data_IF_124509736000
#
_entry.id   IF_124509736000
#
_cell.length_a   1.000
_cell.length_b   1.000
_cell.length_c   1.000
_cell.angle_alpha   90.00
_cell.angle_beta   90.00
_cell.angle_gamma   90.00
#
_symmetry.space_group_name_H-M   'P 1'
#
loop_
_entity.id
_entity.type
_entity.pdbx_description
1 polymer ?
#
# COMPACT_ATOMS: atom_id res chain seq x y z
N UNK A 1 31.96 3.83 -8.59
CA UNK A 1 30.74 5.12 -8.73
C UNK A 1 31.25 5.98 -8.60
N UNK A 2 31.80 6.72 -7.42
CA UNK A 2 32.58 7.80 -7.06
C UNK A 2 32.89 8.56 -7.87
N UNK A 3 33.87 8.52 -8.70
CA UNK A 3 34.81 8.18 -10.08
C UNK A 3 33.66 9.14 -11.19
N UNK A 4 32.60 8.32 -11.45
CA UNK A 4 31.74 8.47 -12.66
C UNK A 4 30.75 9.38 -12.06
N UNK A 5 30.48 9.44 -10.91
CA UNK A 5 29.90 11.34 -10.78
C UNK A 5 30.71 11.93 -10.65
N UNK A 6 32.00 11.83 -10.66
CA UNK A 6 32.60 13.01 -10.97
C UNK A 6 33.50 13.65 -11.63
N UNK A 7 33.06 12.75 -13.07
CA UNK A 7 33.36 13.02 -13.93
C UNK A 7 32.50 13.79 -14.98
N UNK A 8 30.76 13.06 -14.45
CA UNK A 8 29.81 13.65 -15.23
C UNK A 8 29.21 14.70 -14.60
N UNK A 9 29.61 15.31 -13.39
CA UNK A 9 29.46 16.51 -12.66
C UNK A 9 30.61 17.80 -13.82
N UNK A 10 32.33 17.28 -13.85
CA UNK A 10 33.13 17.65 -14.55
C UNK A 10 32.72 18.27 -15.72
N UNK A 11 32.13 17.25 -17.35
CA UNK A 11 31.54 17.54 -18.17
C UNK A 11 30.58 18.23 -17.98
N UNK A 12 29.55 18.06 -17.08
CA UNK A 12 28.47 19.19 -17.14
C UNK A 12 29.28 20.67 -17.58
N UNK A 13 29.74 20.58 -15.94
CA UNK A 13 30.80 22.01 -16.10
C UNK A 13 30.97 22.46 -17.34
N UNK A 14 31.35 21.79 -18.38
CA UNK A 14 32.61 21.82 -19.49
C UNK A 14 31.54 22.21 -20.22
N UNK A 15 30.19 21.61 -20.36
CA UNK A 15 28.77 22.28 -21.12
C UNK A 15 28.60 23.51 -21.13
N UNK A 16 28.27 24.10 -19.92
CA UNK A 16 27.99 25.31 -19.56
C UNK A 16 28.78 25.79 -20.25
N UNK A 17 30.41 25.89 -19.84
CA UNK A 17 31.31 26.90 -20.27
C UNK A 17 31.54 26.95 -22.18
N UNK A 18 31.32 25.76 -22.87
CA UNK A 18 31.20 25.60 -24.27
C UNK A 18 29.97 26.30 -24.31
N UNK A 19 28.71 26.19 -24.27
CA UNK A 19 27.62 26.64 -24.25
C UNK A 19 27.88 28.21 -24.61
N UNK A 20 28.06 28.77 -23.29
CA UNK A 20 28.48 30.63 -22.99
C UNK A 20 29.22 30.51 -24.05
N UNK A 21 31.01 29.82 -24.53
CA UNK A 21 31.21 30.10 -25.72
C UNK A 21 30.69 30.35 -26.90
N UNK A 22 29.91 29.14 -26.96
CA UNK A 22 28.90 28.94 -28.22
C UNK A 22 28.05 30.51 -28.48
N UNK A 23 27.55 31.36 -28.28
CA UNK A 23 27.02 32.27 -27.65
C UNK A 23 27.54 33.61 -28.10
N UNK A 24 28.98 33.44 -27.63
CA UNK A 24 29.85 34.64 -27.83
C UNK A 24 30.13 34.30 -29.36
N UNK A 25 30.29 33.27 -30.28
CA UNK A 25 30.60 32.69 -30.81
C UNK A 25 29.92 33.28 -32.45
N UNK A 26 28.56 33.30 -31.53
CA UNK A 26 27.27 33.23 -32.82
C UNK A 26 27.01 34.62 -32.69
N UNK A 27 27.44 35.73 -31.46
CA UNK A 27 27.24 36.78 -31.13
C UNK A 27 28.27 37.35 -32.59
N UNK A 28 29.36 36.92 -32.23
CA UNK A 28 30.39 37.31 -33.18
C UNK A 28 30.22 37.34 -34.73
N UNK A 29 29.95 36.14 -35.23
CA UNK A 29 29.27 35.67 -36.73
C UNK A 29 28.40 36.62 -36.55
N UNK A 30 26.92 36.92 -36.04
CA UNK A 30 26.03 37.93 -36.63
C UNK A 30 26.74 39.38 -37.11
N UNK A 31 27.52 40.00 -35.73
CA UNK A 31 28.77 41.17 -36.27
C UNK A 31 29.26 40.88 -37.49
N UNK A 32 29.90 39.71 -37.73
CA UNK A 32 30.71 39.88 -38.91
C UNK A 32 29.74 40.14 -40.53
N UNK A 33 28.76 38.94 -40.02
CA UNK A 33 27.40 38.50 -41.34
C UNK A 33 27.07 40.52 -42.03
N UNK A 34 26.62 41.21 -40.39
CA UNK A 34 26.65 42.60 -40.93
C UNK A 34 27.23 43.70 -41.10
N UNK A 35 28.35 43.42 -40.79
CA UNK A 35 29.40 44.49 -41.12
C UNK A 35 29.46 44.15 -42.28
N UNK A 36 29.80 42.79 -43.15
CA UNK A 36 30.41 42.59 -44.52
C UNK A 36 28.65 43.09 -45.18
N UNK A 37 27.62 42.84 -44.76
CA UNK A 37 25.95 43.00 -45.67
C UNK A 37 26.10 44.89 -45.57
N UNK A 38 26.79 45.77 -44.77
CA UNK A 38 26.88 47.30 -44.57
C UNK A 38 27.82 47.63 -45.70
N UNK A 39 28.94 46.92 -45.70
CA UNK A 39 29.58 47.21 -46.75
C UNK A 39 29.21 46.69 -48.37
N UNK A 40 28.88 46.03 -48.45
CA UNK A 40 28.02 45.62 -49.89
C UNK A 40 26.72 46.46 -50.23
N UNK A 41 25.96 47.29 -49.62
CA UNK A 41 25.31 48.21 -49.74
C UNK A 41 25.46 49.40 -49.71
N UNK A 42 26.36 49.99 -48.53
CA UNK A 42 27.25 51.32 -48.46
C UNK A 42 28.49 52.21 -48.86
N UNK A 43 29.63 50.71 -48.67
CA UNK A 43 30.89 50.83 -48.82
C UNK A 43 31.03 50.95 -50.83
N UNK A 44 32.16 50.99 -50.80
CA UNK A 44 33.05 50.69 -52.15
C UNK A 44 32.89 49.53 -52.55
N UNK A 45 31.90 49.03 -53.92
CA UNK A 45 31.69 47.87 -54.47
C UNK A 45 33.43 47.14 -55.50
N UNK A 46 34.51 48.43 -55.71
CA UNK A 46 35.81 48.55 -56.11
C UNK A 46 36.81 47.92 -55.45
N UNK A 47 36.67 48.39 -54.04
CA UNK A 47 37.69 48.01 -53.33
C UNK A 47 37.47 46.46 -52.29
N UNK A 48 38.30 45.72 -53.69
CA UNK A 48 38.19 43.92 -53.57
C UNK A 48 39.19 43.71 -51.84
N UNK A 49 39.73 44.46 -51.35
CA UNK A 49 40.59 44.20 -50.64
C UNK A 49 39.70 44.64 -49.62
N UNK A 50 38.52 45.60 -48.77
CA UNK A 50 37.65 45.65 -48.06
C UNK A 50 36.89 44.14 -47.87
N UNK A 51 36.15 44.04 -49.34
CA UNK A 51 35.63 43.08 -48.91
C UNK A 51 35.97 41.72 -49.05
N UNK A 52 37.21 41.15 -49.12
CA UNK A 52 38.40 40.14 -48.75
C UNK A 52 38.43 39.98 -46.93
N UNK A 53 38.68 40.77 -46.95
CA UNK A 53 38.93 41.19 -45.40
C UNK A 53 38.03 40.63 -44.67
N UNK A 54 36.50 41.26 -44.53
CA UNK A 54 35.38 40.94 -44.30
C UNK A 54 34.68 40.15 -44.54
N UNK A 55 35.28 39.12 -45.33
CA UNK A 55 34.79 37.80 -45.70
C UNK A 55 35.66 36.88 -44.95
N UNK A 56 36.92 37.17 -44.87
CA UNK A 56 38.04 36.56 -44.18
C UNK A 56 37.60 36.32 -42.72
N UNK A 57 36.94 37.25 -41.83
CA UNK A 57 36.17 37.44 -40.52
C UNK A 57 34.85 36.84 -40.05
N UNK A 58 34.04 37.15 -41.30
CA UNK A 58 32.74 35.59 -41.35
C UNK A 58 33.34 34.15 -41.54
N UNK A 59 34.26 33.77 -42.22
CA UNK A 59 34.66 32.65 -42.02
C UNK A 59 35.49 32.27 -41.00
N UNK A 60 36.20 32.95 -40.66
CA UNK A 60 36.85 32.79 -39.19
C UNK A 60 36.06 32.73 -38.14
N UNK A 61 34.89 33.36 -38.06
CA UNK A 61 33.55 33.40 -36.83
C UNK A 61 32.80 31.77 -37.22
N UNK A 62 32.38 31.55 -38.35
CA UNK A 62 31.75 30.68 -38.74
C UNK A 62 32.42 28.90 -38.78
N UNK A 63 34.31 29.00 -39.09
CA UNK A 63 34.92 27.60 -38.37
C UNK A 63 34.94 27.76 -36.87
N UNK A 64 35.03 29.17 -36.34
CA UNK A 64 35.47 28.81 -34.92
C UNK A 64 33.93 28.24 -34.21
N UNK A 65 32.80 28.64 -34.68
CA UNK A 65 31.21 28.65 -34.07
C UNK A 65 31.01 26.88 -34.69
N UNK A 66 31.60 26.11 -35.75
CA UNK A 66 31.22 25.48 -35.73
C UNK A 66 32.05 24.33 -35.32
N UNK A 67 33.47 24.46 -34.88
CA UNK A 67 34.07 23.47 -34.19
C UNK A 67 34.24 23.55 -32.43
N UNK A 68 33.19 25.11 -32.37
CA UNK A 68 32.71 24.57 -30.86
C UNK A 68 30.98 24.05 -30.71
N UNK A 69 30.96 23.79 -31.40
CA UNK A 69 29.61 22.83 -32.09
C UNK A 69 29.46 21.48 -31.60
N UNK A 70 30.67 20.98 -32.83
CA UNK A 70 31.40 19.85 -32.96
C UNK A 70 32.05 19.35 -31.47
N UNK A 71 32.36 20.47 -30.58
CA UNK A 71 33.02 19.87 -29.33
C UNK A 71 31.66 19.95 -27.91
N UNK A 72 31.02 20.53 -28.33
CA UNK A 72 29.60 20.22 -27.39
C UNK A 72 29.01 19.44 -28.22
N UNK A 73 28.90 18.50 -29.63
CA UNK A 73 28.63 17.22 -29.43
C UNK A 73 29.42 16.18 -29.17
N UNK A 74 30.66 16.01 -29.50
CA UNK A 74 31.43 15.01 -28.52
C UNK A 74 31.73 15.33 -27.26
N UNK A 75 31.11 16.11 -26.41
CA UNK A 75 31.14 16.48 -24.97
C UNK A 75 29.83 15.50 -24.86
N UNK A 76 28.47 15.38 -25.43
CA UNK A 76 27.26 15.31 -25.14
C UNK A 76 27.28 13.63 -25.60
N UNK A 77 28.13 13.04 -26.44
CA UNK A 77 28.58 12.09 -26.50
C UNK A 77 29.50 11.16 -25.23
N UNK A 78 30.31 11.62 -24.34
CA UNK A 78 30.56 11.38 -23.31
C UNK A 78 30.28 11.61 -22.17
N UNK A 79 29.09 12.50 -21.94
CA UNK A 79 28.19 12.85 -20.95
C UNK A 79 26.95 11.36 -20.74
N UNK A 80 26.64 10.49 -22.29
CA UNK A 80 25.60 9.55 -22.35
C UNK A 80 26.24 8.29 -21.99
N UNK A 81 27.54 8.35 -22.16
CA UNK A 81 28.27 6.85 -22.39
C UNK A 81 28.60 7.01 -20.87
N UNK A 82 29.08 7.88 -19.67
CA UNK A 82 29.61 8.07 -18.70
C UNK A 82 28.27 7.78 -17.57
N UNK A 83 27.07 8.56 -17.94
CA UNK A 83 25.70 8.21 -17.90
C UNK A 83 25.34 6.53 -17.49
N UNK A 84 25.45 6.22 -18.86
CA UNK A 84 25.57 4.64 -19.45
C UNK A 84 26.20 3.90 -18.41
N UNK A 85 27.42 3.92 -18.14
CA UNK A 85 28.35 3.21 -17.22
C UNK A 85 27.85 3.15 -15.78
N UNK A 86 27.23 4.61 -15.51
CA UNK A 86 26.87 4.98 -14.26
C UNK A 86 25.15 3.81 -13.58
N UNK A 87 24.94 3.86 -14.40
CA UNK A 87 23.63 3.03 -14.72
C UNK A 87 23.82 1.51 -14.73
N UNK A 88 25.17 1.16 -15.15
CA UNK A 88 25.12 -0.42 -15.61
C UNK A 88 25.78 -0.89 -13.95
N UNK A 89 27.00 0.18 -13.41
CA UNK A 89 27.06 0.01 -12.03
C UNK A 89 26.12 -0.29 -10.84
N UNK A 90 25.49 0.73 -11.18
CA UNK A 90 23.84 0.72 -10.10
C UNK A 90 23.27 -0.64 -10.07
N UNK A 91 22.89 -1.20 -11.21
CA UNK A 91 22.07 -1.82 -11.77
C UNK A 91 23.15 -3.27 -11.30
N UNK A 92 24.62 -3.92 -11.69
CA UNK A 92 25.18 -4.79 -11.15
C UNK A 92 25.49 -4.63 -10.02
N UNK A 93 25.28 -3.44 -8.90
CA UNK A 93 25.66 -3.57 -7.68
C UNK A 93 24.17 -4.25 -6.88
N UNK A 94 22.89 -3.65 -7.25
CA UNK A 94 21.90 -3.77 -7.21
C UNK A 94 21.50 -5.21 -7.10
N UNK A 95 21.88 -5.71 -8.22
CA UNK A 95 21.37 -7.60 -8.81
C UNK A 95 22.69 -8.10 -7.61
N UNK A 96 23.77 -7.66 -7.29
CA UNK A 96 24.43 -8.35 -6.64
C UNK A 96 24.27 -8.32 -5.29
N UNK A 97 23.78 -7.17 -4.29
CA UNK A 97 23.39 -6.93 -3.43
C UNK A 97 21.60 -8.11 -3.11
N UNK A 98 21.28 -7.64 -3.98
CA UNK A 98 20.28 -8.81 -3.99
C UNK A 98 20.06 -10.80 -4.22
N UNK A 99 20.80 -10.41 -4.37
CA UNK A 99 21.44 -11.82 -5.10
C UNK A 99 21.88 -12.40 -3.33
N UNK A 100 23.33 -11.65 -2.92
CA UNK A 100 23.85 -12.04 -1.65
C UNK A 100 22.10 -12.21 -0.23
N UNK A 101 21.46 -10.96 -0.87
CA UNK A 101 20.29 -11.03 0.66
C UNK A 101 19.41 -12.89 0.32
N UNK A 102 19.19 -12.76 -1.26
CA UNK A 102 18.84 -14.10 -1.22
C UNK A 102 19.36 -15.82 -0.74
N UNK A 103 20.81 -15.63 -1.14
CA UNK A 103 21.95 -16.39 -0.84
C UNK A 103 21.89 -16.73 0.68
N UNK A 104 21.65 -15.44 1.58
CA UNK A 104 21.18 -15.93 3.32
C UNK A 104 20.06 -16.29 3.43
N UNK A 105 19.24 -15.77 3.13
CA UNK A 105 17.87 -16.61 3.45
C UNK A 105 17.47 -17.74 2.70
N UNK A 106 17.86 -18.01 1.17
CA UNK A 106 18.33 -19.73 1.17
C UNK A 106 18.47 -20.63 2.13
N UNK A 107 20.02 -20.18 2.46
CA UNK A 107 21.05 -20.65 3.69
C UNK A 107 20.08 -20.76 4.66
N UNK A 108 19.53 -19.79 5.45
CA UNK A 108 18.87 -20.01 6.78
C UNK A 108 17.92 -21.12 5.95
N UNK A 109 16.62 -21.33 5.47
CA UNK A 109 15.80 -21.93 5.64
C UNK A 109 16.25 -23.69 5.21
N UNK A 110 17.85 -23.72 4.60
CA UNK A 110 18.20 -24.96 3.95
C UNK A 110 18.89 -25.21 5.53
N UNK A 111 19.46 -24.54 6.56
CA UNK A 111 19.96 -24.61 8.14
C UNK A 111 18.80 -25.07 8.91
N UNK A 112 17.24 -24.46 8.52
CA UNK A 112 16.39 -24.46 9.75
C UNK A 112 15.87 -26.20 9.19
N UNK A 113 15.68 -26.64 8.04
CA UNK A 113 14.97 -27.91 7.92
C UNK A 113 15.43 -29.28 8.19
N UNK A 114 16.43 -29.46 8.72
CA UNK A 114 17.05 -30.64 9.60
C UNK A 114 16.25 -31.05 10.61
N UNK A 115 16.48 -28.97 11.70
CA UNK A 115 16.06 -29.32 12.93
C UNK A 115 14.30 -28.93 12.61
N UNK A 116 13.95 -28.68 11.73
CA UNK A 116 12.30 -29.04 12.01
C UNK A 116 11.72 -30.39 11.40
N UNK A 117 12.74 -31.53 10.87
CA UNK A 117 12.14 -32.75 10.56
C UNK A 117 12.46 -33.46 11.97
N UNK A 118 13.59 -33.03 12.93
CA UNK A 118 14.06 -34.17 13.64
C UNK A 118 13.01 -33.32 15.10
N UNK A 119 12.63 -32.76 14.98
CA UNK A 119 11.60 -32.09 16.18
C UNK A 119 9.71 -32.36 15.95
N UNK A 120 10.40 -32.11 14.53
CA UNK A 120 8.72 -33.24 14.05
C UNK A 120 8.42 -35.30 14.31
N UNK A 121 9.69 -35.34 14.26
CA UNK A 121 9.91 -36.51 14.54
C UNK A 121 9.98 -37.04 15.95
N UNK A 122 10.81 -36.43 17.16
CA UNK A 122 10.30 -36.75 18.45
C UNK A 122 8.76 -36.31 18.68
N UNK A 123 8.29 -35.09 17.85
CA UNK A 123 6.78 -35.22 18.94
C UNK A 123 5.61 -36.07 17.99
N UNK A 124 6.00 -36.63 16.98
CA UNK A 124 5.28 -37.83 16.16
C UNK A 124 5.54 -38.95 16.88
N UNK A 125 6.51 -39.10 17.37
CA UNK A 125 6.34 -40.51 18.19
C UNK A 125 6.39 -40.69 19.84
N UNK A 126 6.73 -39.67 20.35
CA UNK A 126 5.94 -39.13 22.00
C UNK A 126 3.98 -39.63 21.81
N UNK A 127 3.60 -39.03 20.70
CA UNK A 127 2.15 -38.92 20.81
C UNK A 127 1.89 -40.31 19.96
N UNK A 128 2.35 -41.05 19.71
CA UNK A 128 2.21 -42.43 19.03
C UNK A 128 2.68 -43.26 20.17
N UNK A 129 3.40 -42.99 21.03
CA UNK A 129 3.32 -44.12 22.36
C UNK A 129 2.03 -43.85 22.86
N UNK A 130 1.35 -42.63 23.47
CA UNK A 130 0.21 -42.72 23.91
C UNK A 130 -1.68 -42.94 22.48
N UNK A 131 -0.68 -43.12 21.86
CA UNK A 131 -1.82 -43.26 20.49
C UNK A 131 -2.54 -45.26 20.65
N UNK A 132 -2.36 -45.75 21.37
CA UNK A 132 -2.89 -47.21 21.56
C UNK A 132 -4.16 -47.22 22.22
N UNK A 133 -3.81 -46.08 23.34
CA UNK A 133 -5.10 -45.40 24.67
C UNK A 133 -5.68 -43.83 23.91
N UNK A 134 -5.40 -43.49 23.63
CA UNK A 134 -5.82 -42.16 23.09
C UNK A 134 -5.71 -41.44 21.71
N UNK A 135 -7.05 -42.21 20.80
CA UNK A 135 -6.98 -42.28 19.65
C UNK A 135 -7.21 -40.96 19.13
N UNK A 136 -7.57 -39.45 19.36
CA UNK A 136 -6.74 -38.48 19.23
C UNK A 136 -5.26 -38.15 19.14
N UNK A 137 -4.50 -38.50 19.76
CA UNK A 137 -2.94 -38.76 19.48
C UNK A 137 -2.25 -39.62 18.90
N UNK A 138 -2.92 -40.27 18.48
CA UNK A 138 -2.45 -41.29 16.99
C UNK A 138 -2.64 -40.89 15.88
N UNK A 139 -3.95 -40.16 15.39
CA UNK A 139 -4.40 -39.24 14.63
C UNK A 139 -3.55 -38.18 14.17
N UNK A 140 -2.58 -37.43 15.34
CA UNK A 140 -1.86 -36.30 15.17
C UNK A 140 -0.91 -37.03 15.35
N UNK A 141 -0.26 -37.85 15.64
CA UNK A 141 1.37 -38.37 15.07
C UNK A 141 1.55 -38.86 13.69
N UNK A 142 0.33 -39.54 13.14
CA UNK A 142 -0.06 -39.90 11.46
C UNK A 142 0.24 -38.54 11.07
N UNK A 143 -0.68 -37.20 11.40
CA UNK A 143 -0.68 -36.18 10.83
C UNK A 143 0.93 -35.73 10.64
N UNK A 144 1.56 -35.45 11.70
CA UNK A 144 2.77 -34.93 11.78
C UNK A 144 3.65 -35.95 10.91
N UNK A 145 3.81 -37.18 11.00
CA UNK A 145 4.72 -37.78 9.96
C UNK A 145 4.40 -37.53 9.04
N UNK A 146 2.88 -37.55 8.35
CA UNK A 146 2.81 -37.50 6.81
C UNK A 146 3.28 -36.05 6.36
N UNK A 147 3.06 -35.05 7.22
CA UNK A 147 3.07 -33.74 6.88
C UNK A 147 4.93 -33.05 6.80
N UNK A 148 5.72 -34.08 7.73
CA UNK A 148 7.17 -33.84 7.66
C UNK A 148 7.57 -34.51 6.17
N UNK A 149 7.11 -36.24 5.82
CA UNK A 149 7.13 -35.86 4.39
C UNK A 149 7.44 -35.48 3.34
N UNK A 150 5.48 -34.58 3.45
CA UNK A 150 5.26 -34.25 2.51
C UNK A 150 6.43 -32.08 2.31
N UNK A 151 6.64 -32.29 3.19
CA UNK A 151 7.41 -31.06 3.77
C UNK A 151 9.10 -31.72 3.38
N UNK A 152 9.52 -32.79 3.61
CA UNK A 152 11.07 -32.83 3.10
C UNK A 152 10.77 -33.10 1.77
N UNK A 153 10.09 -33.51 0.89
CA UNK A 153 9.87 -33.96 -0.59
C UNK A 153 10.17 -32.08 -1.43
N UNK A 154 8.66 -31.56 -0.88
CA UNK A 154 8.76 -30.40 -1.03
C UNK A 154 9.93 -28.97 -1.45
N UNK A 155 10.49 -29.30 -0.26
CA UNK A 155 11.84 -28.89 -0.01
C UNK A 155 12.74 -29.41 -0.94
N UNK A 156 13.09 -30.60 -0.89
CA UNK A 156 14.25 -31.22 -1.79
C UNK A 156 13.53 -30.05 -3.57
N UNK A 157 12.28 -29.91 -3.93
CA UNK A 157 12.20 -30.05 -5.24
C UNK A 157 12.51 -28.29 -5.26
N UNK A 158 12.10 -27.90 -4.13
CA UNK A 158 11.95 -25.81 -4.13
C UNK A 158 13.54 -25.89 -4.10
N UNK A 159 14.52 -26.24 -3.31
CA UNK A 159 15.81 -25.81 -2.93
C UNK A 159 16.60 -25.66 -4.49
N UNK A 160 16.29 -26.69 -5.36
CA UNK A 160 16.58 -27.03 -6.47
C UNK A 160 17.36 -25.82 -7.09
N UNK A 161 15.98 -25.08 -6.99
CA UNK A 161 15.76 -23.69 -8.13
C UNK A 161 16.14 -22.53 -7.03
N UNK A 162 16.06 -22.58 -5.47
CA UNK A 162 16.17 -21.29 -4.84
C UNK A 162 17.93 -21.44 -4.74
N UNK A 163 18.59 -22.53 -4.79
CA UNK A 163 20.26 -22.40 -4.63
C UNK A 163 20.54 -21.62 -6.16
N UNK A 164 19.86 -21.86 -7.23
CA UNK A 164 20.47 -21.34 -8.69
C UNK A 164 19.70 -19.70 -9.23
N UNK A 165 19.04 -19.17 -7.99
CA UNK A 165 17.99 -18.48 -7.90
C UNK A 165 19.31 -16.86 -7.56
N UNK A 166 19.65 -17.17 -6.71
CA UNK A 166 20.85 -15.82 -6.56
C UNK A 166 21.92 -15.56 -7.63
N UNK A 167 22.45 -16.84 -8.18
CA UNK A 167 23.17 -16.53 -9.31
C UNK A 167 22.90 -15.85 -10.35
N UNK A 168 21.35 -16.94 -10.93
CA UNK A 168 20.42 -16.12 -12.07
C UNK A 168 20.26 -14.58 -12.07
N UNK A 169 19.87 -14.23 -10.95
CA UNK A 169 20.10 -12.93 -10.38
C UNK A 169 21.35 -11.92 -10.71
N UNK A 170 22.56 -12.24 -10.11
CA UNK A 170 23.53 -11.86 -10.26
C UNK A 170 24.03 -11.58 -12.20
N UNK A 171 23.72 -12.53 -12.59
CA UNK A 171 23.67 -12.53 -13.66
C UNK A 171 23.13 -11.81 -14.88
N UNK A 172 21.74 -11.50 -14.16
CA UNK A 172 20.70 -10.71 -15.03
C UNK A 172 19.48 -11.82 -16.20
N UNK A 173 19.89 -13.30 -15.47
CA UNK A 173 18.65 -13.82 -16.11
C UNK A 173 17.51 -14.19 -15.15
N UNK A 174 17.57 -13.17 -14.64
CA UNK A 174 16.49 -13.33 -13.32
C UNK A 174 16.11 -11.92 -12.96
N UNK A 175 14.96 -11.34 -12.37
CA UNK A 175 14.53 -9.91 -12.48
C UNK A 175 14.97 -10.60 -10.71
N UNK A 176 15.39 -8.86 -10.24
CA UNK A 176 15.37 -8.39 -8.79
C UNK A 176 14.14 -9.06 -8.36
N UNK A 177 13.97 -9.77 -7.14
CA UNK A 177 12.39 -9.93 -6.01
C UNK A 177 11.95 -8.87 -5.51
N UNK A 178 10.77 -8.17 -6.02
CA UNK A 178 10.02 -6.90 -5.16
C UNK A 178 10.14 -7.66 -3.87
N UNK A 179 9.82 -6.50 -2.84
CA UNK A 179 10.27 -6.86 -1.74
C UNK A 179 8.23 -7.03 -1.32
N UNK A 180 7.79 -7.87 -0.62
CA UNK A 180 6.79 -7.83 -0.25
C UNK A 180 5.75 -6.75 -0.05
N UNK A 181 4.39 -6.29 -0.32
CA UNK A 181 3.67 -4.87 -0.18
C UNK A 181 3.28 -5.17 1.21
N UNK A 182 3.48 -3.88 2.15
CA UNK A 182 2.72 -4.05 3.57
C UNK A 182 1.68 -4.01 3.49
N UNK A 183 0.72 -4.85 4.26
CA UNK A 183 -0.54 -5.41 4.36
C UNK A 183 -1.43 -4.43 4.63
N UNK A 184 -2.53 -4.19 4.21
CA UNK A 184 -3.40 -3.19 4.55
C UNK A 184 -3.12 -3.32 6.18
N UNK A 185 -3.28 -2.06 6.82
CA UNK A 185 -3.44 -2.14 8.34
C UNK A 185 -5.11 -1.65 7.97
N UNK A 186 -6.04 -2.92 8.59
CA UNK A 186 -7.42 -2.44 8.57
C UNK A 186 -7.40 -1.25 9.55
N UNK A 187 -8.24 -0.04 8.66
CA UNK A 187 -8.95 0.79 9.47
C UNK A 187 -10.04 0.37 10.46
N UNK A 188 -10.02 0.83 11.86
CA UNK A 188 -10.95 0.93 12.57
C UNK A 188 -11.89 1.87 12.41
N UNK A 189 -13.09 0.91 12.15
CA UNK A 189 -14.35 1.79 12.12
C UNK A 189 -14.36 2.87 13.31
N UNK A 190 -14.99 4.23 12.97
CA UNK A 190 -15.26 4.90 13.82
C UNK A 190 -16.55 4.76 15.00
N UNK A 191 -16.18 4.94 16.12
CA UNK A 191 -16.71 4.42 17.51
C UNK A 191 -18.16 5.46 17.23
N UNK A 192 -19.30 4.43 17.12
CA UNK A 192 -20.47 4.99 17.08
C UNK A 192 -20.70 6.29 18.01
N UNK A 193 -21.40 7.59 17.61
CA UNK A 193 -21.79 8.77 18.24
C UNK A 193 -22.29 8.31 19.61
N UNK A 194 -22.27 8.75 20.72
CA UNK A 194 -23.05 8.45 22.14
C UNK A 194 -23.38 9.58 22.69
N UNK A 195 -24.37 9.69 23.21
CA UNK A 195 -24.92 10.78 24.04
C UNK A 195 -25.64 11.14 25.26
N UNK A 196 -25.29 11.82 26.08
CA UNK A 196 -25.67 11.74 27.65
C UNK A 196 -26.88 12.76 28.17
N UNK A 197 -28.15 12.20 28.29
CA UNK A 197 -29.55 12.09 28.94
C UNK A 197 -29.63 12.30 30.37
N UNK A 198 -30.56 13.26 31.16
CA UNK A 198 -31.17 12.95 32.25
C UNK A 198 -32.29 12.43 32.34
N UNK A 199 -32.36 10.81 33.22
CA UNK A 199 -33.26 9.89 32.63
C UNK A 199 -34.33 10.53 34.30
N UNK A 200 -35.77 10.73 33.55
CA UNK A 200 -36.63 11.21 34.68
C UNK A 200 -37.63 9.86 34.78
N UNK A 201 -37.88 8.93 33.86
CA UNK A 201 -37.99 7.54 34.46
C UNK A 201 -37.18 6.50 34.15
N UNK A 202 -37.08 5.30 34.92
CA UNK A 202 -35.94 4.05 34.65
C UNK A 202 -36.65 3.63 33.27
N UNK A 203 -35.34 3.38 32.63
CA UNK A 203 -35.50 2.56 30.97
C UNK A 203 -34.06 1.46 31.12
N UNK A 204 -34.52 0.68 30.19
CA UNK A 204 -33.67 0.01 29.78
C UNK A 204 -33.42 0.08 27.93
N UNK A 205 -32.15 -0.08 27.70
CA UNK A 205 -31.77 0.25 25.98
C UNK A 205 -30.22 -1.36 25.98
N UNK A 206 -30.08 -0.82 24.62
CA UNK A 206 -28.84 -1.65 24.28
C UNK A 206 -27.90 -0.35 23.92
N UNK A 207 -26.47 -0.80 24.51
CA UNK A 207 -25.70 -0.19 24.45
C UNK A 207 -24.66 -0.51 22.92
N UNK A 208 -23.94 0.30 21.93
CA UNK A 208 -22.95 0.13 20.67
C UNK A 208 -22.65 -1.33 20.66
N UNK A 209 -22.24 -2.08 22.28
CA UNK A 209 -21.51 -3.36 21.67
C UNK A 209 -22.95 -4.43 21.80
N UNK A 210 -24.36 -4.35 21.75
CA UNK A 210 -25.71 -5.08 21.87
C UNK A 210 -25.53 -5.08 23.51
N UNK A 211 -25.29 -4.69 23.99
CA UNK A 211 -25.36 -5.12 25.24
C UNK A 211 -26.62 -4.40 26.25
N UNK A 212 -27.44 -5.08 26.61
CA UNK A 212 -28.88 -4.64 27.88
C UNK A 212 -28.10 -3.90 29.05
N UNK A 213 -28.63 -2.60 29.00
CA UNK A 213 -28.00 -1.74 30.08
C UNK A 213 -29.28 -1.05 30.53
N UNK A 214 -29.34 -0.47 31.75
CA UNK A 214 -30.55 -0.05 32.40
C UNK A 214 -29.79 1.52 33.13
N UNK A 215 -31.04 2.09 32.73
CA UNK A 215 -30.90 3.87 32.93
C UNK A 215 -31.61 4.10 34.22
N UNK A 216 -31.22 4.01 35.19
CA UNK A 216 -32.19 4.57 36.56
C UNK A 216 -32.63 6.25 36.10
N UNK A 217 -33.48 6.22 37.01
CA UNK A 217 -34.74 7.18 37.07
C UNK A 217 -33.42 8.51 38.25
N UNK A 218 -33.65 9.27 37.56
CA UNK A 218 -33.03 11.02 37.52
C UNK A 218 -31.39 10.93 38.20
N UNK A 219 -30.92 9.80 37.07
CA UNK A 219 -29.61 9.81 36.94
C UNK A 219 -28.89 10.26 35.23
N UNK A 220 -27.88 10.35 35.44
CA UNK A 220 -27.39 11.13 34.03
C UNK A 220 -27.10 9.44 33.28
N UNK A 221 -27.25 9.36 32.13
CA UNK A 221 -27.03 7.62 31.52
C UNK A 221 -26.26 8.16 29.99
N UNK A 222 -25.30 7.89 29.81
CA UNK A 222 -24.98 8.20 28.36
C UNK A 222 -25.17 6.74 27.50
N UNK A 223 -25.53 7.16 26.65
CA UNK A 223 -26.26 5.98 25.95
C UNK A 223 -25.89 6.21 23.75
N UNK A 224 -25.45 5.30 23.02
CA UNK A 224 -26.08 5.48 21.95
C UNK A 224 -27.48 7.18 21.39
N UNK A 225 -26.28 7.63 20.79
CA UNK A 225 -27.25 9.02 20.55
C UNK A 225 -28.52 8.69 19.71
N UNK A 226 -28.80 7.77 19.03
CA UNK A 226 -30.76 7.41 18.52
C UNK A 226 -30.98 7.03 19.65
N UNK A 227 -31.01 6.41 20.54
CA UNK A 227 -31.28 5.47 21.79
C UNK A 227 -31.43 6.83 22.39
N UNK A 228 -30.92 8.01 23.06
CA UNK A 228 -31.02 9.13 23.56
C UNK A 228 -31.91 10.16 23.24
N UNK A 229 -31.94 10.01 21.95
CA UNK A 229 -33.16 10.91 20.95
C UNK A 229 -34.74 10.44 21.65
N UNK A 230 -34.98 9.15 21.08
CA UNK A 230 -35.35 8.19 21.38
C UNK A 230 -36.37 8.52 23.06
N UNK A 231 -35.62 8.57 23.62
CA UNK A 231 -35.78 8.53 25.40
C UNK A 231 -36.15 10.13 25.93
N UNK A 232 -35.52 11.61 25.09
CA UNK A 232 -36.29 12.91 25.03
C UNK A 232 -37.55 12.85 24.35
N UNK A 233 -37.63 12.13 23.29
CA UNK A 233 -39.04 12.13 22.36
C UNK A 233 -39.88 12.19 22.92
N UNK A 234 -39.53 10.82 23.93
CA UNK A 234 -40.98 10.18 24.15
C UNK A 234 -40.70 10.91 25.67
N UNK A 235 -40.26 11.66 26.08
CA UNK A 235 -40.16 12.44 27.87
C UNK A 235 -39.98 11.68 28.63
N UNK A 236 -39.00 10.62 28.54
CA UNK A 236 -38.95 9.66 29.40
C UNK A 236 -37.59 10.40 30.05
N UNK A 237 -36.37 10.69 29.26
CA UNK A 237 -35.45 11.59 29.63
C UNK A 237 -35.59 13.08 29.23
N UNK A 238 -34.64 13.56 29.79
CA UNK A 238 -34.65 15.43 29.37
C UNK A 238 -33.44 15.97 28.54
N UNK A 239 -33.21 17.26 28.56
CA UNK A 239 -31.63 17.52 28.16
C UNK A 239 -31.29 17.94 29.84
N UNK A 240 -29.80 17.92 29.75
CA UNK A 240 -28.88 17.90 30.75
C UNK A 240 -29.11 19.62 31.42
N UNK A 241 -29.49 20.59 30.27
CA UNK A 241 -29.86 21.72 30.81
C UNK A 241 -31.13 22.03 31.38
N UNK A 242 -31.76 21.03 31.68
CA UNK A 242 -33.39 20.91 32.28
C UNK A 242 -33.30 21.43 33.84
N UNK A 243 -33.84 22.21 34.43
CA UNK A 243 -34.10 22.88 35.72
C UNK A 243 -34.29 21.52 36.84
N UNK A 244 -34.94 20.46 36.31
CA UNK A 244 -35.52 19.50 36.85
C UNK A 244 -34.25 18.46 37.30
N UNK A 245 -32.92 18.75 36.63
CA UNK A 245 -32.17 17.93 36.79
C UNK A 245 -31.18 18.16 38.55
N UNK A 246 -31.44 19.62 38.33
CA UNK A 246 -31.03 19.74 39.53
C UNK A 246 -31.19 19.49 40.97
N UNK A 247 -32.76 19.68 41.00
CA UNK A 247 -33.53 19.39 41.71
C UNK A 247 -33.34 17.87 42.06
N UNK A 248 -33.45 17.15 41.33
CA UNK A 248 -33.94 15.76 41.12
C UNK A 248 -32.88 15.11 40.92
N UNK A 249 -31.83 15.31 41.05
CA UNK A 249 -30.34 14.26 40.47
C UNK A 249 -29.81 13.69 41.87
N UNK A 250 -29.88 12.44 42.04
CA UNK A 250 -28.94 12.06 43.63
C UNK A 250 -30.17 11.70 44.30
N UNK A 251 -31.64 12.20 44.33
CA UNK A 251 -32.69 11.93 45.52
C UNK A 251 -33.04 10.30 45.62
N UNK A 252 -32.84 9.43 44.65
CA UNK A 252 -33.46 8.00 44.64
C UNK A 252 -32.26 7.06 45.09
N UNK A 253 -32.40 6.23 46.40
CA UNK A 253 -31.73 5.51 46.96
C UNK A 253 -31.11 3.92 45.84
N UNK A 254 -29.95 3.75 46.14
CA UNK A 254 -29.41 3.17 45.09
C UNK A 254 -30.07 1.30 44.98
N UNK A 255 -31.30 0.64 45.25
CA UNK A 255 -31.73 -0.31 44.84
C UNK A 255 -33.05 -0.07 43.64
N UNK A 256 -32.62 -0.37 42.57
CA UNK A 256 -33.25 -0.53 41.51
C UNK A 256 -33.35 -1.89 40.51
N UNK A 257 -34.34 -2.68 40.86
CA UNK A 257 -34.26 -3.40 39.82
C UNK A 257 -34.60 -3.39 38.32
N UNK A 258 -33.94 -3.62 37.63
CA UNK A 258 -33.86 -3.74 35.87
C UNK A 258 -35.19 -4.26 35.20
N UNK A 259 -35.59 -5.24 35.69
CA UNK A 259 -36.39 -6.21 35.58
C UNK A 259 -37.68 -6.34 35.95
N UNK A 260 -37.71 -4.58 36.72
CA UNK A 260 -39.01 -4.78 37.27
C UNK A 260 -40.25 -4.37 36.15
N UNK A 261 -41.82 -4.16 36.55
CA UNK A 261 -42.59 -4.50 35.42
C UNK A 261 -42.64 -2.63 35.05
N UNK A 262 -41.99 -1.81 35.81
CA UNK A 262 -42.49 0.08 35.63
C UNK A 262 -41.20 0.38 34.64
N UNK A 263 -40.37 -0.64 34.22
CA UNK A 263 -39.30 -0.25 33.49
C UNK A 263 -39.48 -0.27 32.07
N UNK A 264 -38.77 1.26 31.42
CA UNK A 264 -39.33 1.14 30.14
C UNK A 264 -38.67 0.49 29.28
N UNK A 265 -38.86 0.04 28.34
CA UNK A 265 -38.10 -0.54 27.40
C UNK A 265 -38.10 0.34 26.12
N UNK A 266 -37.02 0.96 25.48
CA UNK A 266 -36.66 2.08 24.96
C UNK A 266 -36.04 1.25 23.86
N UNK A 267 -36.23 0.06 23.47
CA UNK A 267 -35.65 -0.53 22.31
C UNK A 267 -37.20 -1.61 21.68
N UNK A 268 -38.49 -1.38 22.33
CA UNK A 268 -39.61 -2.02 21.58
C UNK A 268 -39.99 -1.07 21.97
N UNK A 269 -40.20 0.28 21.21
CA UNK A 269 -40.74 1.38 20.58
C UNK A 269 -40.80 0.80 19.27
N UNK A 270 -41.65 0.08 18.49
CA UNK A 270 -41.95 0.35 17.36
C UNK A 270 -42.12 1.13 16.39
N UNK A 271 -41.61 1.39 15.16
CA UNK A 271 -42.42 1.78 13.91
C UNK A 271 -41.72 1.31 12.67
N UNK A 272 -41.99 1.08 11.72
CA UNK A 272 -42.76 -0.06 11.37
C UNK A 272 -41.95 -1.11 10.60
N UNK A 273 -43.08 -2.19 10.50
CA UNK A 273 -42.25 -2.81 9.46
C UNK A 273 -42.24 -2.86 8.24
N UNK A 274 -41.10 -3.45 7.54
CA UNK A 274 -40.66 -4.00 6.79
C UNK A 274 -39.36 -4.05 6.19
N UNK A 275 -38.62 -4.68 6.19
CA UNK A 275 -37.45 -5.35 5.65
C UNK A 275 -37.22 -6.60 5.86
N UNK A 276 -36.82 -7.48 4.92
CA UNK A 276 -36.36 -9.01 5.39
C UNK A 276 -34.80 -9.34 5.76
N UNK A 277 -34.27 -9.19 6.69
CA UNK A 277 -33.08 -9.69 7.29
C UNK A 277 -32.25 -10.32 6.45
N UNK A 278 -31.63 -9.83 5.38
CA UNK A 278 -30.07 -10.55 5.09
C UNK A 278 -29.19 -10.20 5.62
N UNK A 279 -28.60 -11.62 5.72
CA UNK A 279 -27.32 -11.67 7.05
C UNK A 279 -25.94 -11.09 6.31
N UNK A 280 -25.30 -11.06 7.11
CA UNK A 280 -24.00 -10.13 6.70
C UNK A 280 -23.48 -11.05 5.55
N UNK A 281 -23.21 -12.34 5.45
CA UNK A 281 -22.91 -13.28 4.57
C UNK A 281 -23.26 -12.82 3.29
N UNK A 282 -24.56 -12.60 2.92
CA UNK A 282 -24.93 -12.10 1.61
C UNK A 282 -25.26 -10.97 0.74
N UNK A 283 -24.17 -9.80 2.28
CA UNK A 283 -24.36 -8.73 1.59
C UNK A 283 -22.77 -8.18 0.61
N UNK A 284 -21.68 -9.49 1.45
CA UNK A 284 -20.59 -9.51 0.71
C UNK A 284 -19.98 -10.30 -0.62
N UNK A 285 -21.70 -11.12 -0.94
CA UNK A 285 -21.31 -11.72 -2.22
C UNK A 285 -22.31 -10.89 -3.34
N UNK A 286 -21.72 -10.39 -3.92
CA UNK A 286 -22.51 -9.34 -5.56
C UNK A 286 -23.26 -10.83 -6.09
N UNK A 287 -24.17 -11.51 -5.82
CA UNK A 287 -25.06 -12.39 -6.33
C UNK A 287 -26.43 -11.14 -6.60
N UNK A 288 -26.56 -11.06 -8.17
CA UNK A 288 -27.48 -10.60 -8.89
C UNK A 288 -28.95 -11.75 -9.12
N UNK A 289 -29.79 -11.26 -8.29
CA UNK A 289 -31.01 -12.27 -8.51
C UNK A 289 -31.47 -13.03 -9.89
N UNK A 290 -31.42 -13.89 -10.49
CA UNK A 290 -31.82 -14.31 -11.41
C UNK A 290 -33.76 -13.92 -11.64
N UNK A 291 -33.93 -13.89 -12.96
CA UNK A 291 -35.11 -13.61 -12.48
C UNK A 291 -36.03 -15.02 -12.76
N UNK A 292 -37.25 -15.16 -11.77
CA UNK A 292 -37.84 -15.75 -11.05
C UNK A 292 -38.44 -16.59 -12.19
N UNK A 293 -38.29 -17.68 -13.08
CA UNK A 293 -38.95 -18.26 -13.53
C UNK A 293 -40.00 -19.56 -12.28
N UNK A 294 -41.56 -19.79 -13.82
CA UNK A 294 -42.45 -20.09 -13.05
C UNK A 294 -42.18 -21.39 -12.08
N UNK A 295 -43.17 -21.81 -11.04
CA UNK A 295 -42.93 -22.58 -10.31
C UNK A 295 -43.26 -24.01 -10.82
N UNK A 296 -42.05 -24.34 -11.12
CA UNK A 296 -42.32 -26.05 -11.31
C UNK A 296 -42.71 -26.57 -9.83
N UNK A 297 -43.78 -27.33 -10.14
CA UNK A 297 -44.29 -28.92 -9.01
C UNK A 297 -43.02 -29.87 -9.29
N UNK A 298 -41.87 -29.99 -8.83
CA UNK A 298 -41.05 -31.58 -8.82
C UNK A 298 -42.01 -32.69 -7.98
N UNK A 299 -42.54 -33.66 -8.71
CA UNK A 299 -43.24 -35.10 -7.89
C UNK A 299 -41.92 -35.76 -7.70
N UNK A 300 -41.36 -36.19 -6.30
CA UNK A 300 -40.48 -37.19 -6.44
C UNK A 300 -41.51 -38.82 -5.82
N UNK A 301 -41.04 -39.28 -6.80
CA UNK A 301 -41.57 -40.68 -6.97
C UNK A 301 -40.62 -41.36 -6.17
N UNK A 302 -41.11 -41.84 -4.72
CA UNK A 302 -39.91 -42.66 -3.37
C UNK A 302 -41.06 -44.16 -3.88
N UNK A 303 -39.81 -45.08 -4.51
CA UNK A 303 -39.98 -46.10 -4.66
C UNK A 303 -40.14 -47.05 -2.87
N UNK A 304 -41.06 -47.69 -2.63
CA UNK A 304 -41.26 -48.39 -1.36
C UNK A 304 -40.78 -49.64 -2.14
N UNK A 305 -39.32 -49.67 -1.02
CA UNK A 305 -39.16 -51.56 -0.84
C UNK A 305 -38.02 -51.64 0.45
#
# INVERSE_FOLDING_TARGET
MQNLETTIASLMKRDEQLAAKRAVAQDTLDKAISARQQELLAGDLDDQHALDKLQGAVDTAASTLAGIDDALAALAEQKAEAERQLAAERERGARAAAADKLHKQVAAIEAALPGYLEQSRVLADALSEIGHWHFESGQMASFVQNTMGQVEMAANFSFAELKAMPDAVREGRQAIPGEPAPMPVAVAEPEPPIMTVFMMRTAKYRDSDGRSRGAGQWQDVTMPMATAQLALDKGIAVPLTDRRRAELRGTRGGDFNFQAPDVIDLDTVEEPKNAPHIGPVLLAANFTPLPTAEPRTILIDVPRS
#
